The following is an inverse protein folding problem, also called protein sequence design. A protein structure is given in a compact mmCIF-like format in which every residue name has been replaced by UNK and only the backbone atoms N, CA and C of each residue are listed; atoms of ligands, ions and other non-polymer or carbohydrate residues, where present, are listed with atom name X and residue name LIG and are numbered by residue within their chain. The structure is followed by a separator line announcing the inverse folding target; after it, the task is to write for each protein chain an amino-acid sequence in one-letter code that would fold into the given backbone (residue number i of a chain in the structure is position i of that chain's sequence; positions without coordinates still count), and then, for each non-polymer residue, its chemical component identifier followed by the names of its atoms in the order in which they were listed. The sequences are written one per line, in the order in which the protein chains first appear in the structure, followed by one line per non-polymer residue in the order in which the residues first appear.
data_IF_510465303455
#
_entry.id   IF_510465303455
#
_cell.length_a   1.000
_cell.length_b   1.000
_cell.length_c   1.000
_cell.angle_alpha   90.00
_cell.angle_beta   90.00
_cell.angle_gamma   90.00
#
_symmetry.space_group_name_H-M   'P 1'
#
loop_
_entity.id
_entity.type
_entity.pdbx_description
1 polymer ?
#
# COMPACT_ATOMS: atom_id res chain seq x y z
N UNK A 1 -10.12 8.11 -38.40
CA UNK A 1 -8.63 7.77 -37.76
C UNK A 1 -7.76 8.98 -36.93
N UNK A 2 -7.62 10.03 -37.62
CA UNK A 2 -6.91 10.88 -36.82
C UNK A 2 -7.07 11.34 -35.79
N UNK A 3 -8.35 11.26 -35.87
CA UNK A 3 -8.98 11.91 -34.20
C UNK A 3 -8.93 10.97 -33.12
N UNK A 4 -8.82 9.46 -33.57
CA UNK A 4 -9.27 8.50 -32.84
C UNK A 4 -7.82 8.11 -32.17
N UNK A 5 -6.57 8.25 -33.20
CA UNK A 5 -5.26 8.24 -33.05
C UNK A 5 -4.65 9.10 -31.92
N UNK A 6 -5.32 10.32 -32.26
CA UNK A 6 -5.06 11.66 -31.08
C UNK A 6 -5.68 11.12 -29.63
N UNK A 7 -6.86 10.87 -29.65
CA UNK A 7 -7.17 10.44 -27.99
C UNK A 7 -6.42 9.50 -27.70
N UNK A 8 -6.19 8.27 -28.73
CA UNK A 8 -5.05 7.56 -28.09
C UNK A 8 -4.12 7.73 -27.62
N UNK A 9 -3.36 8.51 -28.23
CA UNK A 9 -2.04 8.90 -27.73
C UNK A 9 -2.19 10.14 -26.41
N UNK A 10 -3.23 10.46 -26.36
CA UNK A 10 -3.20 11.59 -25.44
C UNK A 10 -3.97 10.47 -23.86
N UNK A 11 -4.11 9.49 -24.15
CA UNK A 11 -4.64 8.44 -23.46
C UNK A 11 -3.53 7.42 -22.72
N UNK A 12 -2.46 7.66 -23.56
CA UNK A 12 -1.19 6.87 -23.35
C UNK A 12 0.09 7.81 -22.77
N UNK A 13 0.19 9.20 -22.91
CA UNK A 13 0.56 10.24 -22.40
C UNK A 13 0.43 10.46 -20.98
N UNK A 14 -0.70 9.96 -20.23
CA UNK A 14 -1.24 10.06 -19.04
C UNK A 14 -0.69 9.24 -18.13
N UNK A 15 0.21 8.07 -17.79
CA UNK A 15 0.85 6.87 -16.86
C UNK A 15 2.54 7.41 -16.63
N UNK A 16 2.35 8.17 -16.01
CA UNK A 16 2.81 7.77 -14.34
C UNK A 16 2.13 8.24 -13.69
N UNK A 17 0.66 7.98 -13.20
CA UNK A 17 0.38 8.84 -12.43
C UNK A 17 0.60 7.71 -11.09
N UNK A 18 1.41 8.30 -10.30
CA UNK A 18 1.22 7.75 -8.45
C UNK A 18 -0.04 7.88 -8.53
N UNK A 19 -0.62 6.70 -7.88
CA UNK A 19 -2.23 6.86 -7.43
C UNK A 19 -2.37 6.86 -6.06
N UNK A 20 -2.24 8.42 -5.39
CA UNK A 20 -2.64 8.65 -4.33
C UNK A 20 -3.90 7.96 -3.88
N UNK A 21 -3.83 8.18 -3.11
CA UNK A 21 -5.47 7.19 -1.79
C UNK A 21 -5.72 7.93 -1.18
N UNK A 22 -7.04 8.48 -0.49
CA UNK A 22 -7.03 8.64 0.72
C UNK A 22 -8.00 7.89 1.64
N UNK A 23 -7.49 7.58 2.60
CA UNK A 23 -8.33 6.67 3.59
C UNK A 23 -8.92 7.55 4.87
N UNK A 24 -9.90 6.92 5.22
CA UNK A 24 -10.97 8.42 5.80
C UNK A 24 -11.36 7.52 6.91
N UNK A 25 -11.29 7.68 8.25
CA UNK A 25 -12.46 7.18 9.55
C UNK A 25 -13.01 8.18 9.85
N UNK A 26 -14.46 7.46 10.11
CA UNK A 26 -15.41 8.58 10.63
C UNK A 26 -16.86 7.67 11.85
N UNK A 27 -17.13 8.30 12.27
CA UNK A 27 -18.48 7.40 12.96
C UNK A 27 -19.41 7.15 12.10
N UNK A 28 -20.16 5.64 12.41
CA UNK A 28 -21.13 5.13 12.16
C UNK A 28 -22.42 5.52 11.47
N UNK A 29 -22.81 6.57 12.87
CA UNK A 29 -23.99 6.88 12.84
C UNK A 29 -23.71 8.46 13.20
N UNK A 30 -24.70 9.48 12.61
CA UNK A 30 -24.03 10.89 13.31
C UNK A 30 -25.95 12.05 13.26
N UNK A 31 -26.04 12.26 14.79
CA UNK A 31 -27.45 12.93 14.69
C UNK A 31 -27.53 14.39 14.07
N UNK A 32 -28.17 14.92 13.85
CA UNK A 32 -28.02 16.54 14.10
C UNK A 32 -27.52 17.46 15.38
N UNK A 33 -27.42 18.32 15.45
CA UNK A 33 -26.51 18.42 16.23
C UNK A 33 -25.09 18.09 16.91
N UNK A 34 -25.14 17.20 16.94
CA UNK A 34 -23.56 16.37 17.36
C UNK A 34 -22.51 16.94 16.55
N UNK A 35 -21.05 17.10 17.58
CA UNK A 35 -20.22 17.28 17.00
C UNK A 35 -19.28 15.65 16.56
N UNK A 36 -18.84 15.69 15.33
CA UNK A 36 -18.09 14.35 14.76
C UNK A 36 -16.71 14.99 14.14
N UNK A 37 -15.54 13.71 14.63
CA UNK A 37 -14.45 13.96 13.75
C UNK A 37 -14.32 12.97 12.47
N UNK A 38 -13.80 13.50 11.62
CA UNK A 38 -13.07 13.04 10.72
C UNK A 38 -12.16 12.95 10.31
N UNK A 39 -11.18 11.87 10.52
CA UNK A 39 -9.77 11.71 10.28
C UNK A 39 -9.07 11.11 8.94
N UNK A 40 -8.62 11.13 8.39
CA UNK A 40 -7.87 10.79 6.81
C UNK A 40 -6.60 11.08 6.95
N UNK A 41 -6.03 9.90 6.05
CA UNK A 41 -4.40 10.10 5.59
C UNK A 41 -3.95 10.26 4.18
N UNK A 42 -3.50 10.81 3.61
CA UNK A 42 -3.25 10.81 1.84
C UNK A 42 -1.98 9.67 2.29
N UNK A 43 -1.92 8.47 1.43
CA UNK A 43 -0.71 7.58 0.67
C UNK A 43 -0.57 7.62 -0.57
N UNK A 44 0.39 7.57 -0.91
CA UNK A 44 0.93 7.64 -2.47
C UNK A 44 1.38 6.40 -2.75
N UNK A 45 0.67 5.55 -3.22
CA UNK A 45 0.58 4.16 -3.81
C UNK A 45 2.16 4.62 -4.80
N UNK A 46 3.14 3.54 -4.51
CA UNK A 46 4.12 3.60 -5.47
C UNK A 46 4.48 2.49 -6.40
N UNK A 47 4.26 0.98 -5.88
CA UNK A 47 3.87 -0.34 -5.98
C UNK A 47 2.39 -0.54 -5.48
N UNK A 48 1.81 -1.25 -6.84
CA UNK A 48 0.68 -2.28 -6.57
C UNK A 48 0.53 -2.97 -7.87
N UNK A 49 1.88 -4.21 -7.26
CA UNK A 49 1.68 -5.01 -8.38
C UNK A 49 2.54 -6.40 -7.96
N UNK A 50 2.80 -7.73 -8.69
CA UNK A 50 3.25 -8.64 -8.04
C UNK A 50 4.24 -9.04 -9.30
N UNK A 51 4.12 -8.10 -10.69
CA UNK A 51 5.31 -8.50 -10.87
C UNK A 51 6.50 -7.69 -10.84
N UNK A 52 7.47 -8.77 -10.12
CA UNK A 52 8.30 -7.62 -9.44
C UNK A 52 9.29 -7.72 -10.48
N UNK A 53 10.62 -6.95 -10.74
CA UNK A 53 11.37 -6.34 -11.88
C UNK A 53 12.71 -6.91 -11.58
N UNK A 54 13.00 -7.20 -10.08
CA UNK A 54 14.00 -7.80 -9.81
C UNK A 54 13.49 -9.25 -8.88
N UNK A 55 13.98 -10.51 -9.48
CA UNK A 55 14.28 -11.64 -8.51
C UNK A 55 15.31 -11.59 -9.02
N UNK A 56 15.68 -12.77 -7.30
CA UNK A 56 17.44 -13.48 -7.14
C UNK A 56 17.37 -14.25 -8.60
N UNK A 57 18.69 -14.59 -8.91
CA UNK A 57 19.27 -15.69 -9.33
C UNK A 57 18.71 -17.02 -8.09
N UNK A 58 18.17 -18.38 -8.48
CA UNK A 58 18.19 -19.72 -7.87
C UNK A 58 16.42 -19.61 -7.19
N UNK A 59 15.77 -18.60 -7.61
CA UNK A 59 14.27 -18.68 -7.68
C UNK A 59 13.39 -19.56 -8.52
N UNK A 60 12.88 -20.34 -8.20
CA UNK A 60 12.03 -20.99 -9.71
C UNK A 60 10.68 -19.91 -9.73
N UNK A 61 10.08 -19.54 -10.40
CA UNK A 61 9.11 -19.13 -10.71
C UNK A 61 7.80 -20.39 -10.94
N UNK A 62 7.12 -21.08 -10.51
CA UNK A 62 6.17 -22.26 -10.51
C UNK A 62 4.95 -21.75 -11.28
N UNK A 63 4.33 -20.74 -11.32
CA UNK A 63 3.14 -19.97 -11.61
C UNK A 63 3.43 -18.33 -12.11
N UNK A 64 2.49 -18.18 -13.11
CA UNK A 64 2.69 -16.51 -13.10
C UNK A 64 1.19 -15.99 -12.51
N UNK A 65 0.45 -16.46 -12.56
CA UNK A 65 -1.25 -16.38 -12.16
C UNK A 65 -1.98 -17.12 -11.73
N UNK A 66 -1.61 -17.29 -10.24
CA UNK A 66 -1.17 -16.78 -9.40
C UNK A 66 0.12 -16.49 -9.25
N UNK A 67 1.18 -15.38 -9.02
CA UNK A 67 2.31 -15.55 -8.94
C UNK A 67 2.89 -16.67 -7.32
N UNK A 68 3.69 -17.56 -8.11
CA UNK A 68 3.75 -18.68 -7.02
C UNK A 68 5.58 -18.84 -7.62
N UNK A 69 6.40 -18.37 -6.68
CA UNK A 69 7.66 -18.62 -6.25
C UNK A 69 8.08 -19.66 -4.88
N UNK A 70 9.27 -20.11 -5.85
CA UNK A 70 9.99 -20.99 -5.12
C UNK A 70 11.67 -20.94 -4.69
N UNK A 71 11.91 -20.19 -3.45
CA UNK A 71 12.89 -19.69 -3.27
C UNK A 71 14.31 -20.66 -2.69
N UNK A 72 15.46 -20.25 -2.56
CA UNK A 72 16.88 -20.87 -1.87
C UNK A 72 17.18 -19.63 -0.89
N UNK A 73 17.86 -20.21 -0.19
CA UNK A 73 18.74 -19.42 0.87
C UNK A 73 18.82 -18.09 0.33
N UNK A 74 18.45 -17.08 1.04
CA UNK A 74 18.95 -15.49 1.10
C UNK A 74 18.04 -15.44 -0.58
N UNK A 75 17.35 -15.84 -0.92
CA UNK A 75 16.95 -15.17 -2.14
C UNK A 75 15.53 -14.43 -2.23
N UNK A 76 14.87 -13.47 -3.21
CA UNK A 76 14.27 -12.44 -2.79
C UNK A 76 13.45 -11.93 -3.96
N UNK A 77 12.61 -11.59 -3.98
CA UNK A 77 11.80 -10.59 -5.41
C UNK A 77 11.46 -9.58 -4.62
N UNK A 78 11.94 -8.17 -5.66
CA UNK A 78 11.98 -6.70 -5.35
C UNK A 78 11.55 -5.90 -6.15
N UNK A 79 11.20 -4.52 -5.34
CA UNK A 79 11.23 -3.63 -6.57
C UNK A 79 12.29 -2.57 -6.01
N UNK A 80 12.29 -1.35 -6.89
CA UNK A 80 13.48 -0.32 -6.65
C UNK A 80 12.45 0.77 -6.31
N UNK A 81 12.60 1.59 -5.66
CA UNK A 81 12.06 2.77 -4.94
C UNK A 81 12.68 3.80 -4.54
N UNK A 82 11.82 4.91 -4.54
CA UNK A 82 12.89 6.48 -4.28
C UNK A 82 12.01 6.75 -3.61
N UNK A 83 12.79 6.01 -1.95
CA UNK A 83 11.60 6.79 -1.07
C UNK A 83 12.32 8.20 -0.42
N UNK A 84 11.20 8.95 -0.22
CA UNK A 84 11.65 10.39 0.46
C UNK A 84 10.92 11.01 1.70
N UNK A 85 10.06 9.62 1.50
CA UNK A 85 8.94 9.82 2.86
C UNK A 85 9.71 9.80 4.17
N UNK A 86 8.84 9.75 5.20
CA UNK A 86 9.20 9.87 6.95
C UNK A 86 8.62 8.34 7.08
N UNK A 87 7.70 8.08 6.88
CA UNK A 87 7.05 6.40 6.74
C UNK A 87 6.27 5.61 5.16
N UNK A 88 6.42 4.29 5.63
CA UNK A 88 6.91 3.02 4.37
C UNK A 88 5.86 2.14 5.00
N UNK A 89 4.82 2.11 4.67
CA UNK A 89 3.78 0.73 4.43
C UNK A 89 4.01 -0.03 3.34
N UNK A 90 4.54 -1.18 4.10
CA UNK A 90 4.35 -2.45 2.87
C UNK A 90 3.37 -3.57 3.18
N UNK A 91 3.10 -3.93 2.40
CA UNK A 91 1.11 -5.10 2.53
C UNK A 91 2.02 -6.05 1.68
N UNK A 92 1.86 -7.38 1.87
CA UNK A 92 2.16 -8.80 1.18
C UNK A 92 0.54 -9.15 1.18
N UNK A 93 0.08 -9.86 0.05
CA UNK A 93 -1.10 -10.69 0.37
C UNK A 93 -0.48 -11.70 -0.56
N UNK A 94 -0.73 -13.11 0.48
CA UNK A 94 -0.56 -14.27 -0.27
C UNK A 94 -0.82 -15.54 0.85
N UNK A 95 0.24 -16.73 0.26
CA UNK A 95 0.24 -18.28 0.92
C UNK A 95 2.13 -18.03 1.24
N UNK A 96 2.03 -19.11 2.27
CA UNK A 96 3.49 -19.72 2.53
C UNK A 96 3.63 -21.17 2.92
N UNK A 97 4.26 -21.78 2.61
CA UNK A 97 5.20 -22.79 2.68
C UNK A 97 6.49 -23.21 3.25
N UNK A 98 6.60 -22.92 4.63
CA UNK A 98 8.02 -22.49 4.54
C UNK A 98 8.24 -22.71 6.22
N UNK A 99 9.69 -23.34 6.16
CA UNK A 99 9.86 -24.16 7.89
C UNK A 99 10.11 -22.96 9.02
N UNK A 100 10.18 -23.12 9.74
CA UNK A 100 10.76 -22.22 10.87
C UNK A 100 12.18 -21.63 11.44
N UNK A 101 12.85 -22.69 10.58
CA UNK A 101 13.95 -22.43 10.43
C UNK A 101 14.56 -21.41 9.12
N UNK A 102 13.58 -20.90 8.37
CA UNK A 102 13.98 -20.08 7.44
C UNK A 102 13.03 -19.17 8.00
N UNK A 103 13.52 -17.73 6.90
CA UNK A 103 12.81 -16.13 7.10
C UNK A 103 12.31 -15.78 5.85
N UNK A 104 11.60 -16.46 4.82
CA UNK A 104 10.54 -15.55 4.26
C UNK A 104 9.60 -14.77 4.81
N UNK A 105 9.63 -13.15 4.85
CA UNK A 105 8.72 -11.83 4.99
C UNK A 105 8.97 -10.77 3.90
N UNK A 106 8.33 -9.93 4.66
CA UNK A 106 8.69 -8.73 3.85
C UNK A 106 10.73 -7.93 4.25
N UNK A 107 10.89 -7.48 3.22
CA UNK A 107 12.36 -6.97 3.34
C UNK A 107 12.87 -5.53 2.78
N UNK A 108 13.36 -5.08 3.27
CA UNK A 108 13.78 -3.27 2.98
C UNK A 108 15.79 -3.47 2.55
N UNK A 109 15.91 -3.28 1.95
CA UNK A 109 17.36 -3.00 1.17
C UNK A 109 17.85 -1.89 0.81
N UNK A 110 18.98 -1.50 1.48
CA UNK A 110 20.07 -0.05 1.62
C UNK A 110 21.03 -0.16 1.38
N UNK A 111 22.44 0.51 1.24
CA UNK A 111 23.49 0.91 1.44
C UNK A 111 24.06 0.13 0.11
N UNK A 112 24.67 -0.72 -0.63
CA UNK A 112 25.52 -1.42 -1.24
C UNK A 112 25.06 -2.31 -2.04
N UNK A 113 23.87 -2.59 -1.39
CA UNK A 113 23.01 -3.68 -1.49
C UNK A 113 22.91 -3.54 -3.68
N UNK A 114 22.94 -5.40 -3.72
CA UNK A 114 23.46 -5.23 -5.37
C UNK A 114 22.23 -6.74 -5.84
N UNK A 115 21.06 -6.13 -6.29
CA UNK A 115 19.70 -6.92 -6.38
C UNK A 115 20.40 -8.27 -7.13
N UNK A 116 21.31 -8.22 -8.24
CA UNK A 116 21.25 -9.48 -9.21
C UNK A 116 22.56 -10.18 -8.15
N UNK A 117 22.55 -10.19 -7.00
CA UNK A 117 23.11 -11.43 -6.31
C UNK A 117 22.52 -12.08 -5.06
N UNK A 118 22.47 -12.61 -4.15
CA UNK A 118 21.64 -13.34 -3.15
C UNK A 118 22.24 -11.93 -1.93
N UNK A 119 21.32 -11.82 -0.93
CA UNK A 119 20.98 -11.37 0.30
C UNK A 119 22.10 -11.05 1.22
N UNK A 120 22.59 -10.26 1.76
CA UNK A 120 23.26 -10.59 3.35
C UNK A 120 24.70 -9.91 2.74
N UNK A 121 24.94 -8.97 1.84
CA UNK A 121 26.40 -8.85 0.92
C UNK A 121 26.97 -7.66 1.76
N UNK A 122 28.78 -7.96 1.82
CA UNK A 122 29.03 -6.95 2.77
C UNK A 122 28.42 -5.18 2.59
N UNK A 123 28.41 -4.34 3.35
CA UNK A 123 28.04 -3.24 2.95
C UNK A 123 26.53 -3.24 2.72
N UNK A 124 25.85 -3.72 2.54
CA UNK A 124 24.44 -3.59 2.51
C UNK A 124 23.65 -3.59 3.61
N UNK A 125 22.74 -3.07 3.85
CA UNK A 125 21.74 -2.47 5.19
C UNK A 125 20.15 -2.74 4.72
N UNK A 126 20.12 -4.16 5.54
CA UNK A 126 18.78 -4.76 5.26
C UNK A 126 18.03 -4.89 6.23
N UNK A 127 16.93 -5.14 6.43
CA UNK A 127 15.59 -5.14 7.19
C UNK A 127 15.16 -5.86 6.76
N UNK A 128 14.82 -7.42 7.67
CA UNK A 128 13.80 -8.34 7.17
C UNK A 128 12.48 -8.45 8.35
N UNK A 129 10.98 -8.29 7.76
CA UNK A 129 10.29 -9.10 8.98
C UNK A 129 9.68 -10.01 8.48
N UNK A 130 9.98 -11.33 9.13
CA UNK A 130 9.53 -12.42 9.09
C UNK A 130 8.09 -13.22 8.87
N UNK A 131 7.82 -13.86 8.45
CA UNK A 131 6.80 -14.18 8.20
C UNK A 131 6.62 -15.61 9.25
N UNK A 132 7.58 -16.22 9.44
CA UNK A 132 8.29 -17.14 11.04
C UNK A 132 8.30 -16.44 12.60
N UNK A 133 8.17 -14.95 12.37
CA UNK A 133 8.01 -14.25 13.41
C UNK A 133 8.85 -13.66 14.30
N UNK A 134 9.79 -13.44 13.31
CA UNK A 134 11.13 -12.22 13.88
C UNK A 134 11.37 -11.21 12.75
N UNK A 135 11.98 -10.05 14.02
CA UNK A 135 12.36 -9.13 12.72
C UNK A 135 14.35 -9.64 12.82
N UNK A 136 14.82 -9.34 12.34
CA UNK A 136 15.77 -9.66 11.22
C UNK A 136 16.32 -8.32 10.56
N UNK A 137 18.00 -7.51 11.13
CA UNK A 137 18.76 -6.69 10.72
C UNK A 137 20.21 -7.00 9.93
N UNK A 138 20.60 -6.63 8.79
CA UNK A 138 21.76 -6.90 8.24
C UNK A 138 22.60 -5.90 8.46
N UNK A 139 23.75 -5.62 9.39
CA UNK A 139 25.29 -5.16 9.79
C UNK A 139 26.26 -5.54 9.47
N UNK A 140 26.85 -5.03 8.07
CA UNK A 140 28.12 -4.79 7.65
C UNK A 140 28.96 -6.75 7.82
N UNK A 141 28.85 -7.43 8.83
CA UNK A 141 29.11 -8.90 9.18
C UNK A 141 28.26 -10.10 9.04
N UNK A 142 27.06 -9.42 9.30
CA UNK A 142 26.24 -10.78 9.18
C UNK A 142 25.04 -10.14 9.54
N UNK A 143 23.49 -11.06 9.39
CA UNK A 143 22.20 -11.44 10.45
C UNK A 143 22.04 -11.24 12.02
N UNK A 144 21.71 -10.12 12.04
CA UNK A 144 20.94 -10.15 13.59
C UNK A 144 19.76 -10.25 13.94
N UNK A 145 18.99 -11.18 14.65
CA UNK A 145 17.62 -11.20 15.10
C UNK A 145 17.58 -10.68 16.34
N UNK A 146 17.12 -8.92 16.43
CA UNK A 146 16.80 -8.22 17.60
C UNK A 146 15.18 -8.82 18.01
N UNK A 147 14.55 -9.53 17.50
CA UNK A 147 12.84 -9.63 17.90
C UNK A 147 12.82 -10.95 17.39
N UNK A 148 11.93 -11.80 17.96
CA UNK A 148 11.61 -13.30 17.77
C UNK A 148 10.46 -13.65 18.31
N UNK A 149 9.69 -12.81 18.63
CA UNK A 149 8.12 -12.87 19.18
C UNK A 149 6.76 -11.68 17.87
N UNK A 150 7.16 -11.87 16.96
CA UNK A 150 6.78 -11.17 15.88
C UNK A 150 5.39 -12.18 15.83
N UNK A 151 3.99 -11.76 15.53
CA UNK A 151 3.15 -12.69 15.41
C UNK A 151 3.73 -13.86 14.17
N UNK A 152 3.68 -14.87 14.12
CA UNK A 152 3.43 -15.81 12.87
C UNK A 152 2.59 -15.91 12.57
N UNK A 153 2.49 -16.26 10.78
CA UNK A 153 1.42 -15.93 9.83
C UNK A 153 0.26 -17.32 10.27
N UNK A 154 0.92 -18.14 10.82
CA UNK A 154 0.04 -19.65 11.26
C UNK A 154 0.92 -20.52 12.03
N UNK A 155 0.26 -21.13 12.52
CA UNK A 155 0.22 -22.59 13.35
C UNK A 155 1.41 -23.59 13.44
N UNK A 156 2.73 -23.62 13.79
CA UNK A 156 3.43 -24.28 13.61
C UNK A 156 2.92 -26.03 14.16
N UNK A 157 3.34 -27.05 13.08
CA UNK A 157 3.00 -28.39 13.04
C UNK A 157 4.14 -28.86 12.45
N UNK A 158 5.02 -29.68 13.12
CA UNK A 158 6.38 -30.24 12.99
C UNK A 158 7.49 -30.11 12.51
N UNK A 159 7.34 -28.08 12.69
CA UNK A 159 8.24 -27.52 12.77
C UNK A 159 8.05 -27.07 11.40
N UNK A 160 7.25 -26.88 10.50
CA UNK A 160 6.19 -25.89 9.73
C UNK A 160 5.44 -24.96 9.48
N UNK A 161 5.07 -24.41 8.80
CA UNK A 161 4.09 -23.39 8.79
C UNK A 161 3.50 -23.20 7.44
N UNK A 162 2.35 -23.69 6.86
CA UNK A 162 1.56 -24.12 6.01
C UNK A 162 0.30 -23.51 5.77
N UNK A 163 0.29 -22.25 5.30
CA UNK A 163 -0.59 -21.43 5.08
C UNK A 163 -1.23 -21.23 3.82
N UNK A 164 -2.51 -22.34 3.74
CA UNK A 164 -3.14 -22.71 2.64
C UNK A 164 -4.23 -21.45 1.88
N UNK A 165 -5.02 -21.20 3.11
CA UNK A 165 -5.67 -19.64 2.97
C UNK A 165 -4.95 -18.16 3.26
N UNK A 166 -5.22 -17.34 2.19
CA UNK A 166 -4.34 -15.88 1.97
C UNK A 166 -4.02 -15.31 3.02
N UNK A 167 -2.89 -14.83 3.40
CA UNK A 167 -2.55 -13.93 5.15
C UNK A 167 -2.49 -12.50 4.05
N UNK A 168 -2.90 -11.46 4.69
CA UNK A 168 -2.44 -10.32 4.48
C UNK A 168 -1.43 -9.63 5.85
N UNK A 169 -0.32 -9.76 5.69
CA UNK A 169 0.58 -9.16 6.35
C UNK A 169 1.27 -7.36 6.26
N UNK A 170 1.15 -6.59 6.73
CA UNK A 170 1.39 -5.40 6.63
C UNK A 170 2.68 -5.11 7.86
N UNK A 171 3.87 -4.32 7.08
CA UNK A 171 4.77 -3.40 8.21
C UNK A 171 4.60 -2.24 8.08
N UNK A 172 4.87 -1.18 8.94
CA UNK A 172 4.58 0.10 9.26
C UNK A 172 6.11 0.16 9.82
N UNK A 173 6.80 1.11 9.01
CA UNK A 173 8.36 1.34 9.06
C UNK A 173 7.91 3.04 9.60
N UNK A 174 8.93 3.58 10.08
CA UNK A 174 9.40 5.29 10.32
C UNK A 174 10.35 5.95 10.44
N UNK A 175 11.20 6.95 9.73
CA UNK A 175 11.87 7.70 9.89
C UNK A 175 12.17 7.97 11.59
N UNK A 176 13.05 7.73 12.24
CA UNK A 176 13.30 8.06 13.21
C UNK A 176 14.60 8.35 13.57
N UNK A 177 15.17 9.72 13.40
CA UNK A 177 16.75 10.18 13.60
C UNK A 177 17.48 9.86 12.69
N UNK A 178 16.70 9.45 11.56
CA UNK A 178 17.59 8.40 10.07
C UNK A 178 17.83 7.53 10.11
N UNK A 179 17.15 6.77 11.20
CA UNK A 179 17.31 5.35 11.27
C UNK A 179 15.70 4.44 11.11
N UNK A 180 15.53 3.22 10.32
CA UNK A 180 14.27 2.60 10.38
C UNK A 180 14.06 2.36 11.61
N UNK A 181 12.57 2.87 12.02
CA UNK A 181 11.98 2.20 13.31
C UNK A 181 10.78 1.33 13.09
N UNK A 182 10.69 0.34 13.44
CA UNK A 182 9.17 -0.89 13.04
C UNK A 182 8.19 -0.39 13.78
N UNK A 183 7.29 0.07 13.80
CA UNK A 183 6.47 0.49 14.18
C UNK A 183 5.18 -0.10 15.01
N UNK A 184 4.99 -0.66 13.76
CA UNK A 184 3.89 -1.80 14.25
C UNK A 184 3.98 -3.07 13.06
N UNK A 185 3.60 -3.92 13.15
CA UNK A 185 2.86 -4.77 11.89
C UNK A 185 1.58 -5.49 12.22
N UNK A 186 0.46 -5.42 11.13
CA UNK A 186 -0.73 -5.79 11.10
C UNK A 186 -0.60 -7.24 10.30
N UNK A 187 -1.53 -8.12 11.17
CA UNK A 187 -1.49 -9.56 10.66
C UNK A 187 -3.16 -9.63 10.65
N UNK A 188 -3.79 -10.17 9.12
CA UNK A 188 -5.59 -10.28 8.65
C UNK A 188 -6.09 -9.38 9.85
N UNK A 189 -5.24 -7.87 9.51
CA UNK A 189 -6.18 -6.90 10.27
C UNK A 189 -6.11 -6.72 11.36
N UNK A 190 -5.44 -7.49 12.14
CA UNK A 190 -4.85 -7.39 13.79
C UNK A 190 -3.67 -6.48 14.06
N UNK A 191 -3.43 -5.08 15.02
CA UNK A 191 -2.37 -4.91 15.19
C UNK A 191 -1.40 -4.90 15.99
N UNK A 192 -0.04 -5.19 15.85
CA UNK A 192 0.84 -6.41 16.76
C UNK A 192 1.49 -4.60 16.88
N UNK A 193 1.86 -4.19 17.90
CA UNK A 193 2.93 -2.92 18.37
C UNK A 193 4.47 -3.98 18.30
N UNK A 194 5.44 -3.42 17.45
CA UNK A 194 6.73 -3.35 18.00
C UNK A 194 7.73 -2.55 18.59
N UNK A 195 7.39 -1.30 18.47
CA UNK A 195 8.40 -0.34 19.33
C UNK A 195 9.78 -0.45 18.96
N UNK A 196 10.66 -0.51 17.91
CA UNK A 196 11.76 -0.96 17.90
C UNK A 196 12.18 0.33 16.85
N UNK A 197 13.53 0.65 17.88
CA UNK A 197 14.45 1.50 16.48
C UNK A 197 15.65 0.76 16.19
N UNK A 198 15.83 -0.06 14.86
CA UNK A 198 16.71 -0.39 14.63
C UNK A 198 18.17 0.39 13.78
N UNK A 199 18.79 0.00 14.00
CA UNK A 199 20.75 0.42 13.66
C UNK A 199 20.60 1.02 11.95
N UNK A 200 19.55 0.61 11.50
CA UNK A 200 19.63 0.16 9.76
C UNK A 200 19.38 1.80 9.27
N UNK A 201 20.39 2.83 8.79
CA UNK A 201 19.71 3.66 8.22
C UNK A 201 18.52 4.00 7.38
N UNK A 202 17.66 5.15 7.42
CA UNK A 202 16.22 5.30 6.79
C UNK A 202 16.79 5.63 5.22
N UNK A 203 17.64 5.06 4.82
CA UNK A 203 18.14 5.25 3.23
C UNK A 203 18.43 3.70 2.46
N UNK A 204 16.73 3.26 2.50
CA UNK A 204 16.32 1.74 1.54
C UNK A 204 16.42 2.48 0.00
N UNK A 205 16.13 1.79 -1.11
CA UNK A 205 16.37 1.96 -2.27
C UNK A 205 15.99 0.84 -2.89
N UNK A 206 15.58 -0.39 -2.11
CA UNK A 206 14.59 -1.86 -2.46
C UNK A 206 14.18 -1.90 -1.43
N UNK A 207 12.69 -2.59 -1.96
CA UNK A 207 11.55 -3.13 -1.31
C UNK A 207 11.06 -4.43 -1.84
N UNK A 208 10.47 -5.55 -1.14
CA UNK A 208 10.10 -6.76 -1.43
C UNK A 208 9.59 -7.44 -0.12
N UNK A 209 9.73 -8.94 -1.30
CA UNK A 209 9.70 -10.19 -0.25
C UNK A 209 11.24 -10.94 -0.38
N UNK A 210 11.45 -11.53 0.52
CA UNK A 210 12.03 -12.23 1.09
C UNK A 210 11.56 -13.63 0.38
N UNK A 211 12.49 -14.69 -0.04
CA UNK A 211 11.29 -16.06 -0.04
C UNK A 211 12.15 -17.11 0.84
N UNK A 212 13.18 -17.14 0.89
CA UNK A 212 14.35 -17.87 1.58
C UNK A 212 13.95 -19.70 0.88
N UNK A 213 14.50 -20.65 1.47
CA UNK A 213 13.81 -21.85 0.95
C UNK A 213 12.20 -21.93 1.47
N UNK A 214 10.78 -21.55 0.87
CA UNK A 214 10.05 -21.56 0.91
C UNK A 214 9.14 -21.19 -0.69
N UNK A 215 7.52 -21.81 -0.61
CA UNK A 215 6.89 -21.72 -2.07
C UNK A 215 6.19 -20.48 -1.26
N UNK A 216 6.13 -19.39 -1.90
CA UNK A 216 5.02 -18.20 -1.50
C UNK A 216 4.45 -18.15 -2.66
N UNK A 217 3.09 -17.92 -2.67
CA UNK A 217 1.98 -17.37 -3.55
C UNK A 217 2.05 -15.91 -3.09
N UNK A 218 2.26 -14.82 -3.74
CA UNK A 218 1.96 -13.63 -4.23
C UNK A 218 0.55 -13.23 -4.86
N UNK A 219 0.19 -12.97 -3.76
CA UNK A 219 -2.13 -12.58 -4.07
C UNK A 219 -1.64 -11.08 -4.86
N UNK A 220 -0.91 -10.48 -3.87
CA UNK A 220 -1.20 -8.91 -3.76
C UNK A 220 -0.01 -8.51 -3.14
N UNK A 221 0.74 -7.65 -3.77
CA UNK A 221 1.85 -6.89 -3.26
C UNK A 221 1.66 -5.33 -3.34
N UNK A 222 1.64 -4.63 -2.44
CA UNK A 222 1.60 -2.83 -2.12
C UNK A 222 2.70 -2.41 -1.39
N UNK A 223 3.03 -1.09 -1.78
CA UNK A 223 3.79 -0.52 -0.99
C UNK A 223 3.39 1.36 -1.24
N UNK A 224 3.34 1.82 -0.22
CA UNK A 224 2.74 3.03 0.34
C UNK A 224 3.57 3.91 0.60
N UNK A 225 4.13 5.61 0.68
CA UNK A 225 4.05 6.44 1.34
C UNK A 225 3.07 7.28 1.72
N UNK A 226 3.57 7.46 3.09
CA UNK A 226 2.48 8.65 3.78
C UNK A 226 2.88 10.11 2.20
N UNK A 227 2.39 10.77 2.49
CA UNK A 227 2.46 12.10 1.63
C UNK A 227 2.55 12.95 2.54
N UNK A 228 3.74 13.62 3.22
CA UNK A 228 3.60 14.38 4.39
C UNK A 228 3.25 15.74 4.02
N UNK A 229 2.74 16.53 5.19
CA UNK A 229 2.59 18.20 4.91
C UNK A 229 1.84 19.00 3.36
N UNK A 230 0.94 17.62 2.90
CA UNK A 230 -0.01 18.12 1.63
C UNK A 230 -0.87 18.87 1.79
N UNK A 231 -1.41 19.85 0.98
CA UNK A 231 -2.29 20.67 1.59
C UNK A 231 -3.58 19.99 1.19
N UNK A 232 -4.78 20.14 2.02
CA UNK A 232 -5.67 19.80 1.98
C UNK A 232 -7.27 20.64 1.83
N UNK A 233 -8.37 20.27 1.64
CA UNK A 233 -9.57 21.43 1.28
C UNK A 233 -10.56 20.60 1.89
N UNK A 234 -11.48 20.83 3.04
CA UNK A 234 -12.61 20.85 3.33
C UNK A 234 -13.56 20.94 2.73
N UNK A 235 -14.56 20.51 2.40
CA UNK A 235 -15.68 21.08 1.67
C UNK A 235 -17.15 20.33 2.89
N UNK A 236 -18.32 20.89 2.97
CA UNK A 236 -18.97 20.85 3.28
C UNK A 236 -20.28 21.56 2.88
N UNK A 237 -21.28 20.52 1.93
CA UNK A 237 -22.53 20.80 0.88
C UNK A 237 -22.20 21.88 -0.19
N UNK A 238 -20.61 20.91 -0.79
CA UNK A 238 -20.00 22.62 -1.90
C UNK A 238 -19.50 23.52 -1.19
N UNK A 239 -19.40 23.96 0.32
CA UNK A 239 -18.81 25.38 0.45
C UNK A 239 -17.35 25.20 1.18
N UNK A 240 -16.23 25.80 1.07
CA UNK A 240 -15.26 25.52 1.42
C UNK A 240 -15.87 25.90 3.29
N UNK A 241 -15.21 24.46 4.13
CA UNK A 241 -15.04 24.49 5.58
C UNK A 241 -13.83 24.49 6.49
N UNK A 242 -12.97 23.81 5.55
CA UNK A 242 -11.24 24.18 6.46
C UNK A 242 -10.88 23.80 5.07
N UNK A 243 -9.14 24.69 5.52
CA UNK A 243 -7.87 24.01 4.59
C UNK A 243 -6.84 23.69 5.24
N UNK A 244 -6.09 23.02 5.40
CA UNK A 244 -5.13 22.60 6.33
C UNK A 244 -3.61 21.91 5.35
N UNK A 245 -2.63 21.48 6.30
CA UNK A 245 -1.98 20.55 5.76
C UNK A 245 -1.99 19.44 6.43
N UNK A 246 -1.72 17.84 5.99
CA UNK A 246 -1.41 16.42 6.71
C UNK A 246 0.01 16.78 7.51
N UNK A 247 -0.89 15.98 8.59
CA UNK A 247 0.92 16.03 9.53
C UNK A 247 2.33 15.62 8.89
N UNK A 248 3.48 15.65 9.77
CA UNK A 248 4.99 14.77 8.93
C UNK A 248 3.83 13.12 8.88
N UNK A 249 3.15 12.57 9.20
CA UNK A 249 2.52 11.22 8.76
C UNK A 249 1.42 10.64 7.67
N UNK A 250 1.30 12.15 7.17
CA UNK A 250 0.43 12.21 6.11
C UNK A 250 -1.07 12.42 6.47
N UNK A 251 -1.22 12.78 7.71
CA UNK A 251 -2.68 12.21 8.35
C UNK A 251 -3.25 13.80 8.52
N UNK A 252 -4.37 14.12 8.54
CA UNK A 252 -5.15 15.38 8.61
C UNK A 252 -6.79 14.94 9.31
N UNK A 253 -7.40 16.25 10.08
CA UNK A 253 -8.53 15.88 10.51
C UNK A 253 -9.50 16.99 11.02
N UNK A 254 -10.90 16.58 10.67
CA UNK A 254 -11.92 17.84 10.50
C UNK A 254 -12.50 17.46 11.55
N UNK A 255 -12.95 18.50 12.11
CA UNK A 255 -14.40 18.39 13.60
C UNK A 255 -15.24 19.39 12.99
N UNK A 256 -16.54 18.78 12.47
CA UNK A 256 -17.74 19.76 12.17
C UNK A 256 -19.06 18.96 13.13
N UNK A 257 -19.79 20.13 12.83
CA UNK A 257 -21.07 20.29 13.72
C UNK A 257 -22.22 19.63 12.81
N UNK A 258 -22.98 18.72 12.79
CA UNK A 258 -24.05 18.15 12.17
C UNK A 258 -25.26 18.70 11.50
N UNK A 259 -25.67 19.80 10.98
CA UNK A 259 -26.28 20.79 10.82
C UNK A 259 -27.39 20.63 10.63
N UNK A 260 -27.76 19.83 9.83
CA UNK A 260 -28.43 19.31 8.48
C UNK A 260 -28.82 17.58 8.65
N UNK A 261 -30.34 17.91 8.07
CA UNK A 261 -30.50 16.19 8.19
C UNK A 261 -30.21 15.28 6.52
N UNK A 262 -29.39 15.87 6.05
CA UNK A 262 -28.15 15.29 5.05
C UNK A 262 -27.51 16.65 4.57
N UNK A 263 -25.90 15.82 4.87
CA UNK A 263 -24.54 16.49 4.64
C UNK A 263 -23.79 15.80 3.88
N UNK A 264 -23.26 16.31 3.05
CA UNK A 264 -21.88 15.58 2.00
C UNK A 264 -20.99 16.56 2.56
N UNK A 265 -19.27 15.33 2.78
CA UNK A 265 -18.72 16.69 3.41
C UNK A 265 -17.20 15.42 1.95
N UNK A 266 -16.75 16.58 1.20
CA UNK A 266 -15.46 16.19 0.40
C UNK A 266 -14.45 16.59 1.08
N UNK A 267 -13.57 15.58 1.27
CA UNK A 267 -11.96 15.90 1.86
C UNK A 267 -11.08 16.01 0.64
N UNK A 268 -10.68 16.57 -0.59
CA UNK A 268 -10.06 17.24 -1.59
C UNK A 268 -8.26 17.06 -1.26
N UNK A 269 -7.59 16.74 -2.10
CA UNK A 269 -6.16 16.95 -2.11
C UNK A 269 -5.93 17.42 -3.85
N UNK A 270 -5.76 18.84 -3.75
CA UNK A 270 -5.91 19.39 -5.03
C UNK A 270 -4.44 19.12 -6.12
N UNK A 271 -3.18 18.72 -4.81
CA UNK A 271 -1.86 18.24 -5.71
C UNK A 271 -1.99 17.21 -6.49
N UNK A 272 -2.43 15.94 -5.50
CA UNK A 272 -2.41 15.06 -5.99
C UNK A 272 -3.69 14.40 -6.87
N UNK A 273 -4.71 15.65 -7.08
CA UNK A 273 -6.38 15.42 -7.58
C UNK A 273 -7.14 14.52 -7.32
N UNK A 274 -6.75 13.80 -6.03
CA UNK A 274 -7.94 12.85 -5.31
C UNK A 274 -8.50 13.90 -4.42
N UNK A 275 -9.68 13.05 -4.44
CA UNK A 275 -11.11 13.66 -3.03
C UNK A 275 -11.55 12.38 -2.50
N UNK A 276 -12.10 12.53 -1.60
CA UNK A 276 -13.31 11.64 -1.04
C UNK A 276 -14.71 11.93 -0.89
N UNK A 277 -15.80 11.73 -0.90
CA UNK A 277 -16.98 12.25 -0.36
C UNK A 277 -17.72 11.24 0.49
N UNK A 278 -18.18 11.72 1.65
CA UNK A 278 -18.54 11.13 3.04
C UNK A 278 -19.74 12.06 2.88
N UNK A 279 -20.93 11.21 2.57
CA UNK A 279 -22.40 11.04 2.70
C UNK A 279 -22.93 10.92 4.48
N UNK A 280 -23.33 12.13 5.03
CA UNK A 280 -24.34 12.02 6.25
C UNK A 280 -25.81 12.39 6.05
N UNK A 281 -26.00 10.79 6.52
CA UNK A 281 -28.08 10.86 6.68
C UNK A 281 -27.83 10.78 8.23
N UNK A 282 -28.87 12.36 8.73
CA UNK A 282 -28.93 12.44 10.44
C UNK A 282 -29.99 12.21 10.83
N UNK A 283 -31.08 11.23 9.77
CA UNK A 283 -32.45 11.05 10.45
C UNK A 283 -32.69 9.42 10.85
N UNK A 284 -34.22 9.36 11.25
CA UNK A 284 -34.47 7.99 12.13
C UNK A 284 -33.71 6.60 11.70
N UNK A 285 -33.03 6.58 10.82
CA UNK A 285 -31.37 5.80 10.24
C UNK A 285 -30.59 6.42 9.75
N UNK A 286 -29.92 6.89 11.20
CA UNK A 286 -28.62 7.55 11.00
C UNK A 286 -27.40 6.68 10.16
N UNK A 287 -26.67 7.49 9.46
CA UNK A 287 -25.94 6.73 8.14
C UNK A 287 -24.65 7.29 7.96
N UNK A 288 -23.28 7.61 7.88
CA UNK A 288 -22.57 8.05 7.70
C UNK A 288 -21.50 6.65 6.79
N UNK A 289 -21.28 7.53 5.33
CA UNK A 289 -20.47 6.19 4.29
C UNK A 289 -19.76 7.16 3.43
N UNK A 290 -19.21 6.56 3.41
CA UNK A 290 -18.45 7.00 1.84
C UNK A 290 -18.82 6.61 0.75
N UNK A 291 -19.29 7.48 0.14
CA UNK A 291 -19.33 7.30 -1.40
C UNK A 291 -18.34 7.41 -2.55
N UNK A 292 -18.82 6.45 -3.60
CA UNK A 292 -17.26 6.47 -4.35
C UNK A 292 -17.83 6.92 -5.92
N UNK A 293 -16.79 7.70 -5.91
CA UNK A 293 -16.95 8.73 -7.18
C UNK A 293 -17.51 7.90 -9.00
N UNK A 294 -18.63 7.73 -8.95
CA UNK A 294 -19.38 7.47 -10.21
C UNK A 294 -18.65 8.20 -11.05
N UNK A 295 -18.03 9.01 -11.28
CA UNK A 295 -17.42 9.68 -12.84
C UNK A 295 -16.34 8.82 -13.47
N UNK A 296 -15.52 8.30 -13.25
CA UNK A 296 -14.75 7.32 -13.61
C UNK A 296 -15.86 6.55 -14.12
N UNK A 297 -16.47 5.40 -13.30
CA UNK A 297 -17.24 4.47 -14.44
C UNK A 297 -17.95 4.92 -15.32
N UNK A 298 -18.29 6.49 -15.25
CA UNK A 298 -19.33 7.20 -16.14
C UNK A 298 -18.80 7.40 -17.48
N UNK A 299 -17.06 7.85 -17.61
CA UNK A 299 -16.22 8.15 -18.50
C UNK A 299 -16.23 7.26 -19.25
N UNK A 300 -15.57 5.94 -18.51
CA UNK A 300 -15.41 4.42 -19.35
C UNK A 300 -16.92 4.06 -19.73
N UNK A 301 -17.95 4.08 -19.40
CA UNK A 301 -19.17 4.00 -20.20
C UNK A 301 -19.94 4.79 -21.40
N UNK A 302 -19.47 6.40 -21.14
CA UNK A 302 -19.38 6.76 -22.17
C UNK A 302 -18.47 6.23 -23.41
N UNK A 303 -17.18 6.28 -22.98
CA UNK A 303 -16.12 6.08 -23.97
C UNK A 303 -16.40 4.62 -24.77
N UNK A 304 -16.78 3.73 -24.31
CA UNK A 304 -17.56 2.26 -24.34
C UNK A 304 -18.35 2.60 -25.52
N UNK A 305 -19.80 3.41 -25.00
CA UNK A 305 -20.90 4.13 -25.65
C UNK A 305 -20.47 4.68 -27.27
N UNK A 306 -19.22 5.22 -27.27
CA UNK A 306 -18.72 6.29 -28.37
C UNK A 306 -18.42 5.12 -29.25
N UNK A 307 -17.16 4.52 -28.99
CA UNK A 307 -16.51 3.12 -29.78
C UNK A 307 -17.52 2.80 -30.72
N UNK A 308 -18.64 2.15 -29.75
CA UNK A 308 -19.70 1.39 -30.88
C UNK A 308 -20.72 1.86 -31.65
N UNK A 309 -20.47 3.14 -31.12
CA UNK A 309 -21.33 3.99 -32.28
C UNK A 309 -20.60 4.22 -33.20
N UNK A 310 -19.08 4.25 -33.31
CA UNK A 310 -18.64 4.62 -33.97
C UNK A 310 -17.84 3.60 -35.00
N UNK A 311 -17.86 2.34 -34.70
CA UNK A 311 -17.94 1.16 -35.55
C UNK A 311 -19.27 0.77 -36.16
N UNK A 312 -20.75 1.45 -35.50
CA UNK A 312 -21.79 0.83 -36.45
C UNK A 312 -21.96 2.15 -37.84
N UNK A 313 -21.39 3.02 -37.37
CA UNK A 313 -21.42 4.34 -38.38
C UNK A 313 -20.54 3.77 -39.17
N UNK A 314 -19.53 3.43 -39.21
CA UNK A 314 -18.43 2.86 -40.65
C UNK A 314 -18.65 1.60 -41.03
N UNK A 315 -19.68 0.46 -40.13
CA UNK A 315 -20.36 -0.74 -40.69
C UNK A 315 -21.29 -0.28 -41.79
N UNK A 316 -21.78 1.02 -41.49
CA UNK A 316 -23.11 1.32 -42.79
C UNK A 316 -22.31 2.14 -43.99
N UNK A 317 -20.95 2.74 -43.87
CA UNK A 317 -20.38 3.13 -45.03
C UNK A 317 -20.09 2.64 -45.52
N UNK A 318 -19.58 1.19 -45.59
CA UNK A 318 -19.29 -0.57 -46.41
C UNK A 318 -20.68 -0.80 -46.95
#
# INVERSE_FOLDING_TARGET
MRLLILLLLVSLLSIVSFSASISVQYPKEAFIGSKISINFTLTQQEINSTAFPFITAGVREISEKPLILDGIGCSFAIFKINDSSGELIITFVGKDNTSLGWNPGIVVYGGKFNPHIPDGQPGSCDLLLTFTGRLLVFLKTGWVNPISTLPLIGSPVNGWINVTKPFNYTAVLEDVNGSIFVKYVILNGEKYVVDYQTPIPWNFTYVGVRIDPSTLTVDDFCVYFTSPHQPYVVYVNGKEYAKGCTNCLGEGSVTLTVSSPSMVVNISFPLQHEYRVITISAQRDADVHVEYPVTQYALLGISVVLVVVSLLIERKRK
#
